data_IF_599695409749
#
_entry.id   IF_599695409749
#
_cell.length_a   1.000
_cell.length_b   1.000
_cell.length_c   1.000
_cell.angle_alpha   90.00
_cell.angle_beta   90.00
_cell.angle_gamma   90.00
#
_symmetry.space_group_name_H-M   'P 1'
#
loop_
_entity.id
_entity.type
_entity.pdbx_description
1 polymer ?
#
# COMPACT_ATOMS: atom_id res chain seq x y z
N UNK A 1 -3.04 -26.65 -15.40
CA UNK A 1 -1.38 -25.70 -15.92
C UNK A 1 -2.17 -24.35 -15.32
N UNK A 2 -0.94 -24.32 -14.04
CA UNK A 2 -0.52 -22.94 -13.09
C UNK A 2 0.32 -22.41 -14.04
N UNK A 3 0.44 -21.69 -14.66
CA UNK A 3 1.54 -21.22 -16.08
C UNK A 3 2.52 -20.19 -14.99
N UNK A 4 3.72 -21.21 -15.09
CA UNK A 4 4.84 -21.12 -14.46
C UNK A 4 5.89 -20.26 -14.80
N UNK A 5 5.53 -18.51 -15.10
CA UNK A 5 5.81 -17.43 -15.59
C UNK A 5 6.57 -17.00 -14.08
N UNK A 6 7.79 -16.89 -14.34
CA UNK A 6 8.57 -16.33 -13.26
C UNK A 6 7.92 -14.74 -13.08
N UNK A 7 6.96 -14.41 -11.82
CA UNK A 7 6.88 -12.77 -11.47
C UNK A 7 7.81 -11.75 -11.84
N UNK A 8 7.81 -11.13 -12.69
CA UNK A 8 8.65 -9.63 -12.51
C UNK A 8 8.58 -9.20 -11.00
N UNK A 9 9.56 -8.82 -11.15
CA UNK A 9 10.11 -8.06 -9.83
C UNK A 9 8.78 -6.93 -9.69
N UNK A 10 8.21 -6.19 -10.29
CA UNK A 10 6.96 -5.27 -10.18
C UNK A 10 5.94 -6.33 -9.50
N UNK A 11 5.44 -7.48 -9.88
CA UNK A 11 4.49 -8.14 -9.61
C UNK A 11 4.70 -8.93 -8.39
N UNK A 12 5.82 -9.48 -7.78
CA UNK A 12 6.40 -9.66 -6.71
C UNK A 12 6.37 -8.66 -5.72
N UNK A 13 6.79 -7.34 -5.98
CA UNK A 13 6.73 -5.94 -5.16
C UNK A 13 4.72 -6.18 -4.43
N UNK A 14 4.00 -5.62 -5.68
CA UNK A 14 2.86 -6.17 -5.54
C UNK A 14 2.16 -7.28 -4.41
N UNK A 15 2.57 -8.27 -4.61
CA UNK A 15 1.94 -9.78 -4.01
C UNK A 15 2.70 -9.26 -2.92
N UNK A 16 3.86 -8.64 -2.03
CA UNK A 16 4.64 -8.59 -1.09
C UNK A 16 3.47 -7.17 -0.43
N UNK A 17 3.35 -5.90 -1.26
CA UNK A 17 2.28 -4.78 -0.53
C UNK A 17 0.92 -5.59 -0.13
N UNK A 18 0.32 -6.16 -1.39
CA UNK A 18 -1.05 -6.95 -0.93
C UNK A 18 -0.87 -7.40 0.63
N UNK A 19 0.06 -8.55 0.98
CA UNK A 19 0.20 -9.07 2.05
C UNK A 19 0.50 -8.52 3.53
N UNK A 20 1.50 -7.06 3.21
CA UNK A 20 1.38 -6.05 4.38
C UNK A 20 0.51 -5.43 4.95
N UNK A 21 -0.60 -5.18 3.38
CA UNK A 21 -1.65 -4.42 3.54
C UNK A 21 -2.72 -5.33 4.73
N UNK A 22 -2.58 -6.80 4.64
CA UNK A 22 -4.10 -7.43 4.96
C UNK A 22 -3.50 -7.77 5.96
N UNK A 23 -2.26 -8.01 6.54
CA UNK A 23 -1.24 -8.80 8.13
C UNK A 23 -0.78 -7.74 8.61
N UNK A 24 -1.77 -5.87 9.20
CA UNK A 24 -1.61 -5.35 10.15
C UNK A 24 -1.35 -6.03 11.73
N UNK A 25 -1.36 -4.82 12.27
CA UNK A 25 -1.48 -5.35 13.77
C UNK A 25 -2.90 -4.97 14.40
N UNK A 26 -3.98 -4.33 13.58
CA UNK A 26 -5.33 -4.28 13.57
C UNK A 26 -5.77 -4.71 12.83
N UNK A 27 -7.45 -5.39 13.50
CA UNK A 27 -8.24 -5.59 12.02
C UNK A 27 -8.75 -4.04 11.74
N UNK A 28 -8.86 -3.43 11.93
CA UNK A 28 -9.54 -1.53 11.85
C UNK A 28 -8.40 -1.77 10.35
N UNK A 29 -7.19 -1.74 10.73
CA UNK A 29 -5.73 -1.14 10.02
C UNK A 29 -6.19 -2.06 8.45
N UNK A 30 -6.15 -3.46 9.14
CA UNK A 30 -6.44 -4.19 8.29
C UNK A 30 -7.49 -3.86 6.79
N UNK A 31 -8.56 -3.36 7.39
CA UNK A 31 -9.96 -3.26 6.27
C UNK A 31 -9.51 -2.06 5.70
N UNK A 32 -8.70 -0.71 6.51
CA UNK A 32 -8.99 -0.04 5.52
C UNK A 32 -7.78 0.24 4.64
N UNK A 33 -6.34 -0.01 5.09
CA UNK A 33 -5.39 -0.44 4.38
C UNK A 33 -5.37 -1.41 3.17
N UNK A 34 -5.80 -2.55 3.88
CA UNK A 34 -6.04 -3.39 2.40
C UNK A 34 -7.05 -2.99 1.60
N UNK A 35 -8.41 -2.67 2.24
CA UNK A 35 -8.93 -1.66 0.91
C UNK A 35 -8.73 -1.11 0.39
N UNK A 36 -7.80 0.22 0.84
CA UNK A 36 -6.90 1.15 0.14
C UNK A 36 -6.20 0.44 -1.31
N UNK A 37 -5.10 -0.24 -0.98
CA UNK A 37 -4.21 -0.95 -1.54
C UNK A 37 -4.74 -2.25 -2.48
N UNK A 38 -6.21 -2.50 -2.29
CA UNK A 38 -6.85 -3.11 -3.38
C UNK A 38 -7.42 -1.90 -4.35
N UNK A 39 -7.77 -1.37 -3.78
CA UNK A 39 -8.84 -0.20 -4.90
C UNK A 39 -7.86 0.27 -6.32
N UNK A 40 -6.02 0.41 -5.83
CA UNK A 40 -5.31 1.28 -6.42
C UNK A 40 -4.44 0.78 -6.77
N UNK A 41 -3.79 0.12 -6.26
CA UNK A 41 -2.22 -1.18 -6.67
C UNK A 41 -1.93 -1.04 -7.93
N UNK A 42 -3.17 -1.16 -8.88
CA UNK A 42 -3.34 -1.95 -10.28
C UNK A 42 -3.20 -0.59 -11.14
N UNK A 43 -3.16 1.17 -10.70
CA UNK A 43 -2.45 1.79 -11.48
C UNK A 43 -1.75 2.69 -11.01
N UNK A 44 -0.95 2.29 -10.14
CA UNK A 44 0.53 2.64 -9.76
C UNK A 44 1.92 2.43 -10.85
N UNK A 45 2.21 3.18 -11.59
CA UNK A 45 3.37 3.60 -11.72
C UNK A 45 4.44 2.10 -11.33
N UNK A 46 5.70 1.92 -11.92
CA UNK A 46 6.75 1.36 -11.29
C UNK A 46 7.01 2.19 -10.12
N UNK A 47 7.62 3.17 -9.94
CA UNK A 47 8.15 4.13 -8.89
C UNK A 47 7.11 4.04 -7.98
N UNK A 48 6.12 4.25 -8.16
CA UNK A 48 4.91 4.87 -7.16
C UNK A 48 4.83 3.49 -6.58
N UNK A 49 5.02 2.43 -7.35
CA UNK A 49 5.16 0.65 -6.52
C UNK A 49 6.04 0.36 -5.08
N UNK A 50 7.42 0.98 -5.57
CA UNK A 50 8.32 1.26 -5.52
C UNK A 50 8.19 2.24 -3.37
N UNK A 51 7.34 3.12 -3.68
CA UNK A 51 7.21 3.94 -2.75
C UNK A 51 5.77 3.65 -1.55
N UNK A 52 5.11 3.35 -2.73
CA UNK A 52 4.20 1.70 -1.39
C UNK A 52 4.50 1.16 -1.21
N UNK A 53 5.82 0.42 -1.66
CA UNK A 53 6.24 -0.59 -1.01
C UNK A 53 6.89 0.01 0.80
N UNK A 54 7.80 0.89 0.60
CA UNK A 54 8.22 1.02 1.42
C UNK A 54 7.80 1.86 2.26
N UNK A 55 6.00 2.20 2.20
CA UNK A 55 4.75 3.26 2.85
C UNK A 55 4.39 1.78 3.68
N UNK A 56 4.10 0.94 2.91
CA UNK A 56 3.26 -0.45 3.60
C UNK A 56 4.38 -1.26 4.60
N UNK A 57 5.71 -1.16 4.17
CA UNK A 57 6.82 -1.55 5.21
C UNK A 57 6.98 -1.24 6.88
N UNK A 58 6.16 0.01 6.74
CA UNK A 58 6.36 0.87 8.17
C UNK A 58 5.03 0.08 9.22
N UNK A 59 5.54 0.12 10.04
CA UNK A 59 4.49 -0.64 11.58
C UNK A 59 3.41 0.70 11.22
N UNK A 60 2.42 0.45 12.67
CA UNK A 60 1.27 1.24 12.10
C UNK A 60 1.44 2.00 12.53
N UNK A 61 2.48 2.83 13.46
CA UNK A 61 2.57 4.13 14.49
C UNK A 61 3.38 4.79 13.20
N UNK A 62 4.05 4.51 12.69
CA UNK A 62 5.08 4.85 11.42
C UNK A 62 4.34 5.52 10.28
N UNK A 63 3.25 4.68 9.96
CA UNK A 63 2.51 4.91 9.09
C UNK A 63 1.34 5.81 8.92
N UNK A 64 0.91 5.96 10.08
CA UNK A 64 -0.10 6.70 11.07
C UNK A 64 0.56 8.13 10.52
N UNK A 65 1.88 8.44 11.24
CA UNK A 65 2.67 9.58 11.65
C UNK A 65 2.93 10.02 10.17
N UNK A 66 3.19 9.29 8.64
CA UNK A 66 3.06 9.82 7.48
C UNK A 66 1.24 10.22 7.30
N UNK A 67 0.50 10.07 7.70
CA UNK A 67 -1.03 10.17 7.36
C UNK A 67 -1.21 11.51 8.32
N UNK A 68 -0.64 11.79 9.55
CA UNK A 68 -1.00 13.18 10.44
C UNK A 68 0.21 14.10 9.21
N UNK A 69 1.36 13.81 9.29
CA UNK A 69 2.19 14.97 8.42
C UNK A 69 2.55 14.07 7.72
N UNK A 70 2.35 14.06 6.10
CA UNK A 70 3.29 13.38 5.11
C UNK A 70 3.86 14.22 4.77
N UNK A 71 5.33 13.07 4.42
CA UNK A 71 6.97 13.78 3.86
C UNK A 71 6.76 12.89 2.42
N UNK A 72 7.89 13.70 1.54
CA UNK A 72 8.37 13.01 -0.06
C UNK A 72 9.05 11.43 0.82
N UNK A 73 8.67 10.75 0.00
CA UNK A 73 8.50 10.46 -1.36
C UNK A 73 6.60 10.38 -1.43
N UNK A 74 6.27 10.31 -0.01
CA UNK A 74 4.75 9.60 0.48
C UNK A 74 3.32 10.70 -0.27
N UNK A 75 4.04 11.85 -0.20
CA UNK A 75 2.63 12.54 0.06
C UNK A 75 1.83 12.11 -1.11
N UNK A 76 1.85 12.36 -2.03
CA UNK A 76 0.75 12.16 -3.27
C UNK A 76 -0.07 10.42 -3.07
N UNK A 77 0.68 9.34 -2.52
CA UNK A 77 0.03 8.19 -1.88
C UNK A 77 -0.96 8.46 -0.58
N UNK A 78 -0.42 9.32 0.46
CA UNK A 78 -1.13 9.82 1.33
C UNK A 78 -2.70 10.67 1.37
N UNK A 79 -1.79 11.40 0.25
CA UNK A 79 -3.10 12.10 -0.31
C UNK A 79 -4.27 11.06 -0.35
N UNK A 80 -4.09 10.16 -1.26
CA UNK A 80 -5.13 9.35 -2.39
C UNK A 80 -5.75 8.40 -1.25
N UNK A 81 -4.88 8.04 0.04
CA UNK A 81 -5.26 7.37 0.87
C UNK A 81 -6.26 8.21 1.77
N UNK A 82 -6.07 9.28 2.02
CA UNK A 82 -6.76 10.42 2.61
C UNK A 82 -8.31 10.80 1.95
N UNK A 83 -8.04 10.95 0.42
CA UNK A 83 -9.33 10.60 -0.16
C UNK A 83 -10.16 9.61 -0.36
N UNK A 84 -9.58 8.08 -0.33
CA UNK A 84 -10.29 6.75 0.03
C UNK A 84 -10.64 6.93 1.08
N UNK A 85 -10.01 7.46 2.34
CA UNK A 85 -10.73 7.42 4.03
C UNK A 85 -12.18 8.38 3.76
N UNK A 86 -12.21 9.23 3.46
CA UNK A 86 -13.07 10.01 2.95
C UNK A 86 -13.97 9.89 2.35
N UNK A 87 -14.20 8.84 2.26
CA UNK A 87 -15.36 8.46 0.48
C UNK A 87 -15.88 6.62 1.45
N UNK A 88 -15.14 6.30 2.45
CA UNK A 88 -16.31 4.94 3.21
C UNK A 88 -17.47 5.94 4.21
#
# INVERSE_FOLDING_TARGET
MTDLTPLTEIETLKKAIRYRAEHRGTKEADWLIGGFIRSHISDFSNEEIHHLKSLVDLDDESFFKQVDSPQKPYLMLIQLFKTYKDSL
#
